data_IF_642623959067
#
_entry.id   IF_642623959067
#
_cell.length_a   1.000
_cell.length_b   1.000
_cell.length_c   1.000
_cell.angle_alpha   90.00
_cell.angle_beta   90.00
_cell.angle_gamma   90.00
#
_symmetry.space_group_name_H-M   'P 1'
#
loop_
_entity.id
_entity.type
_entity.pdbx_description
1 polymer ?
#
# COMPACT_ATOMS: atom_id res chain seq x y z
N UNK A 1 -8.29 0.35 -13.15
CA UNK A 1 -9.16 0.41 -12.68
C UNK A 1 -8.72 -0.58 -11.03
N UNK A 2 -8.99 -0.27 -10.28
CA UNK A 2 -8.88 -0.69 -8.35
C UNK A 2 -10.20 -1.38 -8.69
N UNK A 3 -10.08 -3.02 -8.78
CA UNK A 3 -10.59 -3.98 -8.31
C UNK A 3 -10.85 -4.24 -7.29
N UNK A 4 -12.54 -4.35 -6.67
CA UNK A 4 -12.83 -4.79 -5.52
C UNK A 4 -13.76 -6.00 -5.45
N UNK A 5 -13.20 -7.16 -6.37
CA UNK A 5 -13.89 -8.05 -5.68
C UNK A 5 -14.46 -8.78 -4.70
N UNK A 6 -14.28 -8.79 -3.59
CA UNK A 6 -14.41 -8.71 -2.24
C UNK A 6 -15.85 -8.22 -2.18
N UNK A 7 -16.17 -6.97 -2.93
CA UNK A 7 -17.00 -5.72 -2.29
C UNK A 7 -16.94 -5.06 -0.77
N UNK A 8 -15.85 -5.22 -0.43
CA UNK A 8 -15.63 -4.31 0.85
C UNK A 8 -16.04 -2.95 0.89
N UNK A 9 -16.66 -2.37 1.88
CA UNK A 9 -16.81 -0.95 1.69
C UNK A 9 -15.72 0.14 2.29
N UNK A 10 -15.84 1.07 1.10
CA UNK A 10 -14.95 1.94 1.27
C UNK A 10 -13.43 1.55 0.59
N UNK A 11 -13.48 0.30 -0.06
CA UNK A 11 -12.14 0.03 -0.79
C UNK A 11 -12.62 0.58 -2.60
N UNK A 12 -11.74 0.73 -2.84
CA UNK A 12 -12.01 1.65 -4.33
C UNK A 12 -10.75 2.60 -4.96
N UNK A 13 -11.42 3.79 -5.60
CA UNK A 13 -10.50 4.51 -6.18
C UNK A 13 -9.69 5.20 -4.90
N UNK A 14 -10.46 5.57 -3.90
CA UNK A 14 -10.34 6.58 -2.91
C UNK A 14 -9.51 5.98 -1.80
N UNK A 15 -9.19 4.86 -1.89
CA UNK A 15 -8.92 4.15 -0.63
C UNK A 15 -8.64 2.68 -1.06
N UNK A 16 -7.23 2.59 -1.38
CA UNK A 16 -6.64 1.27 -1.73
C UNK A 16 -5.18 0.64 -1.10
N UNK A 17 -4.53 -0.53 -1.52
CA UNK A 17 -3.18 -0.67 -1.08
C UNK A 17 -3.22 -1.78 -0.46
N UNK A 18 -2.43 -2.98 -1.03
CA UNK A 18 -2.44 -4.04 -0.90
C UNK A 18 -0.50 -4.65 -0.37
N UNK A 19 -0.83 -5.03 1.17
CA UNK A 19 1.03 -5.93 1.36
C UNK A 19 0.71 -6.12 2.42
N UNK A 20 2.03 -7.14 2.65
CA UNK A 20 2.15 -7.47 4.05
C UNK A 20 1.91 -6.54 4.95
N UNK A 21 0.93 -6.74 6.05
CA UNK A 21 0.44 -5.29 6.71
C UNK A 21 -0.58 -6.02 8.13
N UNK A 22 -0.48 -5.37 9.76
CA UNK A 22 -1.30 -5.61 10.26
C UNK A 22 -2.49 -5.64 9.61
N UNK A 23 -3.68 -6.36 10.75
CA UNK A 23 -5.16 -6.56 10.11
C UNK A 23 -5.57 -6.43 12.04
N UNK A 24 -6.88 -6.57 12.19
CA UNK A 24 -7.82 -6.52 13.30
C UNK A 24 -7.66 -7.39 14.22
N UNK A 25 -7.82 -9.00 13.81
CA UNK A 25 -7.49 -9.82 14.56
C UNK A 25 -7.61 -11.35 13.76
N UNK A 26 -6.91 -12.34 14.33
CA UNK A 26 -7.14 -13.65 13.83
C UNK A 26 -8.65 -14.00 13.91
N UNK A 27 -9.50 -14.27 13.27
CA UNK A 27 -10.98 -14.28 13.93
C UNK A 27 -12.01 -14.23 12.41
N UNK A 28 -13.02 -15.17 12.20
CA UNK A 28 -14.02 -15.27 11.30
C UNK A 28 -15.45 -14.58 11.72
N UNK A 29 -15.91 -13.52 11.50
CA UNK A 29 -17.08 -12.74 11.48
C UNK A 29 -17.98 -12.54 10.29
N UNK A 30 -19.39 -12.92 11.08
CA UNK A 30 -20.40 -12.06 9.98
C UNK A 30 -20.14 -10.65 9.63
N UNK A 31 -19.62 -10.33 7.99
CA UNK A 31 -19.81 -9.07 7.61
C UNK A 31 -20.75 -8.74 6.40
N UNK A 32 -21.31 -8.02 6.34
CA UNK A 32 -22.37 -7.37 5.17
C UNK A 32 -23.48 -8.94 4.92
N UNK A 33 -23.21 -9.80 5.57
CA UNK A 33 -24.74 -11.34 5.02
C UNK A 33 -23.51 -12.22 4.82
N UNK A 34 -22.02 -12.22 4.46
CA UNK A 34 -21.39 -12.89 4.22
C UNK A 34 -20.01 -13.65 5.52
N UNK A 35 -19.72 -14.38 5.94
CA UNK A 35 -18.33 -15.15 6.73
C UNK A 35 -17.16 -14.40 6.16
N UNK A 36 -16.21 -13.61 6.91
CA UNK A 36 -14.55 -12.91 6.53
C UNK A 36 -13.80 -13.27 7.56
N UNK A 37 -13.16 -14.31 7.25
CA UNK A 37 -11.77 -14.34 8.02
C UNK A 37 -11.02 -13.58 7.91
N UNK A 38 -10.81 -12.62 9.21
CA UNK A 38 -10.15 -12.00 9.32
C UNK A 38 -8.86 -11.89 9.39
N UNK A 39 -7.50 -11.35 9.56
CA UNK A 39 -6.03 -11.34 9.82
C UNK A 39 -5.59 -10.93 10.84
N UNK A 40 -4.72 -10.88 12.44
CA UNK A 40 -4.01 -9.95 12.85
C UNK A 40 -2.48 -9.56 11.64
N UNK A 41 -2.18 -10.36 11.06
CA UNK A 41 -1.10 -10.03 10.15
C UNK A 41 -0.98 -10.85 9.32
N UNK A 42 -0.98 -10.54 7.83
CA UNK A 42 -0.50 -11.67 6.59
C UNK A 42 -0.35 -10.30 5.33
N UNK A 43 0.21 -11.03 4.70
CA UNK A 43 0.45 -10.53 3.07
C UNK A 43 -0.93 -10.89 2.14
N UNK A 44 -1.88 -9.56 2.36
CA UNK A 44 -2.77 -9.37 1.95
C UNK A 44 -2.83 -9.29 -0.24
N UNK A 45 -3.69 -9.66 -0.44
CA UNK A 45 -3.47 -9.59 -2.11
C UNK A 45 -4.87 -9.91 -3.06
N UNK A 46 -5.10 -9.50 -3.87
CA UNK A 46 -6.37 -10.05 -4.51
C UNK A 46 -6.50 -11.65 -5.02
N UNK A 47 -7.43 -12.31 -4.27
CA UNK A 47 -7.22 -13.63 -4.43
C UNK A 47 -7.68 -13.89 -6.28
N UNK A 48 -6.70 -14.38 -6.83
CA UNK A 48 -6.97 -14.43 -8.39
C UNK A 48 -6.62 -15.98 -8.34
N UNK A 49 -7.48 -16.68 -8.78
CA UNK A 49 -7.34 -18.48 -8.68
C UNK A 49 -6.92 -18.86 -7.64
N UNK A 50 -6.15 -19.99 -8.20
CA UNK A 50 -6.02 -20.72 -6.85
C UNK A 50 -4.40 -20.58 -6.47
N UNK A 51 -4.19 -19.38 -5.97
CA UNK A 51 -3.15 -18.47 -5.08
C UNK A 51 -3.52 -18.23 -3.25
N UNK A 52 -2.92 -18.88 -2.53
CA UNK A 52 -3.14 -18.51 -1.51
C UNK A 52 -2.63 -17.21 -0.62
N UNK A 53 -3.37 -16.21 -1.33
CA UNK A 53 -3.03 -14.76 -1.22
C UNK A 53 -4.89 -14.33 -0.70
N UNK A 54 -4.91 -13.33 0.43
CA UNK A 54 -6.36 -12.97 0.93
C UNK A 54 -6.39 -11.96 0.98
N UNK A 55 -7.61 -11.65 0.86
CA UNK A 55 -7.85 -10.13 1.06
C UNK A 55 -9.74 -10.17 2.22
N UNK A 56 -8.84 -9.36 3.07
CA UNK A 56 -10.29 -9.61 4.41
C UNK A 56 -10.63 -8.02 4.16
N UNK A 57 -10.13 -7.25 2.96
CA UNK A 57 -10.61 -5.78 3.19
C UNK A 57 -9.90 -4.89 4.18
N UNK A 58 -8.71 -5.52 4.65
CA UNK A 58 -7.49 -4.60 5.42
C UNK A 58 -7.29 -3.43 3.65
N UNK A 59 -6.80 -2.65 4.08
CA UNK A 59 -6.29 -1.26 3.56
C UNK A 59 -4.61 -1.16 4.11
N UNK A 60 -3.57 -1.17 3.52
CA UNK A 60 -2.31 -0.37 3.82
C UNK A 60 -2.61 0.59 3.03
N UNK A 61 -2.27 1.98 3.20
CA UNK A 61 -2.30 3.22 2.15
C UNK A 61 -0.99 3.14 2.20
N UNK A 62 0.03 2.87 3.20
CA UNK A 62 1.79 2.97 2.45
C UNK A 62 1.74 2.18 1.50
N UNK A 63 1.45 0.85 1.10
CA UNK A 63 1.74 0.84 -0.02
C UNK A 63 1.46 1.64 -1.36
N UNK A 64 0.29 1.96 -1.41
CA UNK A 64 -0.43 3.09 -2.71
C UNK A 64 0.52 3.88 -2.42
N UNK A 65 1.26 4.60 -1.57
CA UNK A 65 1.87 5.95 -1.41
C UNK A 65 3.39 6.03 -1.53
N UNK A 66 3.68 4.58 -1.50
CA UNK A 66 4.82 3.91 -1.84
C UNK A 66 5.30 3.80 -3.44
N UNK A 67 4.19 3.79 -4.11
CA UNK A 67 4.11 3.94 -5.32
C UNK A 67 4.01 4.62 -6.18
N UNK A 68 3.77 6.15 -5.40
CA UNK A 68 4.17 7.40 -6.58
C UNK A 68 4.83 7.59 -7.49
N UNK A 69 5.93 7.04 -7.44
CA UNK A 69 6.87 7.41 -8.56
C UNK A 69 6.54 6.47 -9.80
N UNK A 70 5.84 5.17 -9.74
CA UNK A 70 5.32 4.42 -11.11
C UNK A 70 3.87 5.08 -11.47
N UNK A 71 3.14 5.25 -10.40
CA UNK A 71 1.89 5.80 -10.61
C UNK A 71 1.13 7.15 -10.29
N UNK A 72 2.09 7.81 -10.32
CA UNK A 72 1.43 9.54 -9.88
C UNK A 72 -0.02 9.78 -9.77
N UNK A 73 -0.36 9.34 -11.11
CA UNK A 73 -1.98 9.55 -11.78
C UNK A 73 -2.84 9.20 -11.04
N UNK A 74 -3.27 7.93 -10.46
CA UNK A 74 -3.30 7.49 -9.36
C UNK A 74 -3.26 7.42 -7.29
N UNK A 75 -2.04 7.71 -7.39
CA UNK A 75 -1.74 7.66 -6.01
C UNK A 75 -1.86 9.29 -5.31
N UNK A 76 -1.74 10.18 -6.04
CA UNK A 76 -1.66 11.27 -5.67
C UNK A 76 -3.30 11.86 -5.19
N UNK A 77 -4.32 11.35 -6.30
CA UNK A 77 -6.14 11.36 -5.74
C UNK A 77 -6.20 10.76 -4.76
N UNK A 78 -5.64 9.31 -4.74
CA UNK A 78 -5.78 8.46 -3.18
C UNK A 78 -5.40 9.56 -2.01
N UNK A 79 -3.78 9.86 -1.84
CA UNK A 79 -3.49 10.74 -0.71
C UNK A 79 -4.35 12.03 -0.38
N UNK A 80 -5.15 12.83 -1.35
CA UNK A 80 -6.19 13.58 -1.32
C UNK A 80 -6.90 12.89 -0.82
N UNK A 81 -7.52 11.63 -1.13
CA UNK A 81 -8.56 11.07 -1.17
C UNK A 81 -9.07 10.89 0.73
N UNK A 82 -7.44 10.09 0.99
CA UNK A 82 -7.10 9.79 2.47
C UNK A 82 -7.67 10.47 3.35
N UNK A 83 -6.41 11.99 2.89
CA UNK A 83 -6.23 13.00 3.74
C UNK A 83 -7.64 13.70 3.78
N UNK A 84 -8.54 14.11 3.04
CA UNK A 84 -9.50 14.31 3.33
C UNK A 84 -10.52 13.77 4.37
N UNK A 85 -10.74 12.17 3.79
CA UNK A 85 -11.51 11.52 4.60
C UNK A 85 -11.18 10.83 5.75
N UNK A 86 -9.90 10.02 6.29
CA UNK A 86 -9.48 9.73 7.28
C UNK A 86 -8.56 10.53 7.98
N UNK A 87 -8.16 11.62 7.51
CA UNK A 87 -6.87 12.29 8.66
C UNK A 87 -6.21 12.22 9.66
N UNK A 88 -7.28 12.59 10.95
CA UNK A 88 -7.08 12.39 11.86
C UNK A 88 -6.85 11.09 12.77
N UNK A 89 -7.72 9.71 11.73
CA UNK A 89 -7.46 8.44 11.92
C UNK A 89 -5.65 7.85 11.45
N UNK A 90 -5.76 7.90 10.36
CA UNK A 90 -5.11 7.62 9.67
C UNK A 90 -3.54 7.74 9.44
N UNK A 91 -3.58 9.59 9.44
CA UNK A 91 -2.15 10.44 9.60
C UNK A 91 -1.86 10.79 11.21
N UNK A 92 -0.47 10.68 11.29
CA UNK A 92 0.02 11.15 12.57
C UNK A 92 1.66 12.01 12.74
N UNK A 93 2.40 11.76 13.65
CA UNK A 93 3.85 12.64 13.57
C UNK A 93 4.25 12.00 12.40
N UNK A 94 4.23 10.62 12.83
CA UNK A 94 5.38 9.75 11.96
C UNK A 94 5.17 9.30 10.22
N UNK A 95 3.55 9.96 9.88
CA UNK A 95 2.98 9.58 8.94
C UNK A 95 2.32 9.15 8.61
N UNK A 96 1.75 8.39 7.65
CA UNK A 96 0.57 6.96 7.66
C UNK A 96 0.55 6.11 8.41
N UNK A 97 -0.34 5.63 8.77
CA UNK A 97 -0.43 4.65 9.89
C UNK A 97 -0.14 3.29 8.87
N UNK A 98 0.07 1.93 9.04
CA UNK A 98 0.01 0.87 8.65
C UNK A 98 -0.73 0.22 8.02
N UNK A 99 -1.85 -0.10 8.73
CA UNK A 99 -3.28 -0.08 8.28
C UNK A 99 -4.36 0.22 8.32
N UNK A 100 -5.54 -0.12 7.86
CA UNK A 100 -7.02 0.14 8.30
C UNK A 100 -7.93 -0.80 7.71
N UNK A 101 -9.12 -0.95 8.29
CA UNK A 101 -10.12 -1.76 7.86
C UNK A 101 -11.30 -1.53 7.83
N UNK A 102 -12.02 -1.03 7.57
CA UNK A 102 -13.55 0.35 7.25
C UNK A 102 -14.66 -0.91 7.71
N UNK A 103 -14.52 -2.16 6.74
CA UNK A 103 -15.69 -3.26 7.19
C UNK A 103 -15.36 -4.28 8.48
N UNK A 104 -14.81 -3.82 9.32
CA UNK A 104 -14.45 -4.75 10.55
C UNK A 104 -15.42 -4.29 11.30
N UNK A 105 -16.27 -5.09 12.43
CA UNK A 105 -17.08 -4.88 13.41
C UNK A 105 -16.49 -4.02 14.71
N UNK A 106 -17.02 -2.92 14.57
CA UNK A 106 -16.82 -1.76 15.91
C UNK A 106 -17.27 -2.57 17.36
N UNK A 107 -18.05 -3.79 17.05
CA UNK A 107 -18.44 -4.73 18.27
C UNK A 107 -17.57 -5.70 18.77
N UNK A 108 -16.41 -5.99 18.11
CA UNK A 108 -15.36 -6.80 18.23
C UNK A 108 -14.27 -6.39 19.23
N UNK A 109 -13.83 -6.54 19.94
CA UNK A 109 -12.62 -6.06 21.01
C UNK A 109 -11.22 -6.59 20.17
N UNK A 110 -10.48 -5.72 20.11
CA UNK A 110 -9.26 -6.11 19.14
C UNK A 110 -8.34 -5.51 20.16
N UNK A 111 -7.09 -6.44 20.31
CA UNK A 111 -5.69 -6.13 21.02
C UNK A 111 -5.03 -5.50 20.42
N UNK A 112 -4.95 -5.08 19.51
CA UNK A 112 -3.66 -4.12 18.98
C UNK A 112 -5.08 -3.07 17.95
N UNK A 113 -4.51 -1.79 18.06
CA UNK A 113 -4.93 -0.62 17.07
C UNK A 113 -6.21 -0.27 17.91
N UNK A 114 -7.36 0.76 17.22
CA UNK A 114 -8.46 1.30 17.75
C UNK A 114 -9.48 1.44 16.85
N UNK A 115 -11.22 1.38 16.80
CA UNK A 115 -11.67 1.69 16.02
C UNK A 115 -12.16 3.23 16.00
N UNK A 116 -12.36 3.39 15.34
CA UNK A 116 -12.49 5.03 14.29
C UNK A 116 -14.11 4.86 13.61
N UNK A 117 -15.01 5.91 13.94
CA UNK A 117 -15.69 6.24 12.95
C UNK A 117 -16.02 5.77 11.69
N UNK A 118 -14.94 6.30 10.95
CA UNK A 118 -14.69 6.34 9.76
C UNK A 118 -14.15 5.58 8.99
N UNK A 119 -13.03 5.29 9.67
CA UNK A 119 -11.79 4.22 8.77
C UNK A 119 -12.07 3.14 9.73
N UNK A 120 -12.66 2.81 10.19
CA UNK A 120 -13.33 1.41 11.03
C UNK A 120 -12.25 0.70 12.05
N UNK A 121 -11.50 -0.17 12.24
CA UNK A 121 -10.38 -0.52 12.89
C UNK A 121 -9.12 0.20 12.04
N UNK A 122 -7.95 0.70 12.93
CA UNK A 122 -6.95 1.36 12.50
C UNK A 122 -5.59 0.78 13.53
N UNK A 123 -5.08 0.34 12.75
CA UNK A 123 -3.62 0.05 13.66
C UNK A 123 -2.97 1.25 14.08
N UNK A 124 -2.85 0.89 15.40
CA UNK A 124 -1.65 1.98 16.11
C UNK A 124 -0.16 1.98 15.54
N UNK A 125 0.08 1.42 14.77
CA UNK A 125 1.37 0.99 14.24
C UNK A 125 1.98 1.81 12.90
N UNK A 126 2.43 2.81 12.94
CA UNK A 126 3.91 3.45 11.91
C UNK A 126 4.93 3.01 11.70
N UNK A 127 5.09 2.22 11.17
CA UNK A 127 6.34 1.74 10.64
C UNK A 127 7.40 2.14 9.52
N UNK A 128 9.01 2.26 10.27
CA UNK A 128 10.22 2.43 9.46
C UNK A 128 9.96 1.95 7.94
N UNK A 129 10.27 0.42 7.89
CA UNK A 129 9.81 0.08 6.52
C UNK A 129 8.56 0.48 5.52
N UNK A 130 7.79 0.94 6.38
CA UNK A 130 6.78 1.57 5.22
C UNK A 130 7.20 3.23 4.95
N UNK A 131 7.22 3.87 6.03
CA UNK A 131 7.55 5.18 5.39
C UNK A 131 8.73 5.89 4.84
N UNK A 132 10.04 4.70 5.12
CA UNK A 132 11.15 4.51 3.73
C UNK A 132 11.45 4.72 2.80
N UNK A 133 9.93 3.85 1.78
CA UNK A 133 9.96 3.89 0.67
C UNK A 133 8.90 4.79 0.42
N UNK A 134 8.33 5.60 1.24
CA UNK A 134 6.85 6.39 1.13
C UNK A 134 7.92 7.66 0.89
N UNK A 135 9.09 7.87 1.52
CA UNK A 135 9.67 9.49 1.52
C UNK A 135 10.88 8.98 0.03
N UNK A 136 11.33 8.00 -0.08
CA UNK A 136 11.85 7.61 -1.19
C UNK A 136 11.73 7.93 -2.11
N UNK A 137 9.87 7.56 -2.33
CA UNK A 137 9.72 7.49 -3.87
C UNK A 137 8.50 8.64 -4.18
N UNK A 138 8.52 9.51 -2.88
CA UNK A 138 8.10 11.10 -3.40
C UNK A 138 9.33 11.73 -3.73
N UNK A 139 10.63 11.41 -2.86
CA UNK A 139 11.54 11.96 -3.62
C UNK A 139 12.15 12.05 -5.30
N UNK A 140 11.83 10.66 -5.13
CA UNK A 140 12.10 9.71 -6.75
C UNK A 140 11.07 10.53 -7.73
N UNK A 141 10.00 10.91 -7.57
CA UNK A 141 8.96 11.55 -8.21
C UNK A 141 9.36 12.63 -8.26
N UNK A 142 10.00 13.33 -6.93
CA UNK A 142 9.77 15.17 -7.43
C UNK A 142 11.21 15.38 -7.85
N UNK A 143 12.29 14.55 -8.07
CA UNK A 143 13.98 14.75 -8.46
C UNK A 143 14.55 13.90 -9.40
N UNK A 144 14.07 12.44 -9.03
CA UNK A 144 14.74 11.57 -9.45
C UNK A 144 15.81 11.13 -8.87
N UNK A 145 16.22 11.60 -7.45
CA UNK A 145 17.08 11.68 -6.83
C UNK A 145 17.83 9.80 -6.45
N UNK A 146 16.81 9.59 -6.21
CA UNK A 146 16.90 7.99 -5.48
C UNK A 146 17.98 6.93 -6.40
N UNK A 147 17.05 6.76 -7.65
CA UNK A 147 17.11 6.07 -9.05
C UNK A 147 18.65 6.84 -9.75
N UNK A 148 18.92 8.29 -10.06
CA UNK A 148 20.08 8.92 -10.27
C UNK A 148 21.11 7.98 -9.38
N UNK A 149 20.52 8.04 -7.74
CA UNK A 149 22.52 7.73 -7.32
C UNK A 149 22.29 6.04 -7.57
N UNK A 150 21.21 5.22 -7.44
CA UNK A 150 21.35 3.76 -7.67
C UNK A 150 22.18 3.41 -9.19
N UNK A 151 21.31 4.55 -10.12
CA UNK A 151 22.20 4.11 -11.45
C UNK A 151 23.27 4.39 -12.00
N UNK A 152 23.84 5.20 -11.07
CA UNK A 152 25.65 5.88 -11.57
C UNK A 152 26.29 5.34 -10.18
N UNK A 153 25.94 4.32 -9.70
CA UNK A 153 26.43 3.68 -8.67
C UNK A 153 27.59 2.22 -9.91
N UNK A 154 28.78 2.10 -9.21
CA UNK A 154 29.59 1.28 -10.54
C UNK A 154 29.43 -0.21 -10.00
N UNK A 155 28.70 -0.50 -8.69
CA UNK A 155 28.32 -1.45 -8.71
C UNK A 155 26.74 -1.91 -8.89
N UNK A 156 25.75 -1.21 -7.93
CA UNK A 156 24.08 -2.01 -8.36
C UNK A 156 23.84 -1.18 -10.21
N UNK A 157 24.52 -0.36 -10.48
CA UNK A 157 23.42 0.08 -11.68
C UNK A 157 24.35 -0.66 -12.73
N UNK A 158 25.68 -0.74 -12.87
CA UNK A 158 26.16 -2.01 -13.62
C UNK A 158 25.34 -3.30 -13.52
N UNK A 159 24.82 -4.10 -12.45
CA UNK A 159 24.04 -5.07 -12.22
C UNK A 159 22.70 -5.73 -12.46
N UNK A 160 22.15 -3.60 -12.56
CA UNK A 160 20.87 -3.55 -13.11
C UNK A 160 20.62 -3.23 -14.17
N UNK A 161 21.75 -2.81 -15.41
CA UNK A 161 21.91 -3.00 -16.75
C UNK A 161 21.94 -4.28 -17.14
N UNK A 162 22.51 -4.94 -16.46
CA UNK A 162 22.74 -6.40 -16.88
C UNK A 162 21.50 -7.32 -16.66
N UNK A 163 21.13 -7.27 -15.58
CA UNK A 163 19.91 -7.69 -15.34
C UNK A 163 18.73 -7.30 -16.40
N UNK A 164 18.39 -6.23 -16.64
CA UNK A 164 17.61 -5.44 -17.96
C UNK A 164 17.78 -6.08 -18.98
N UNK A 165 19.28 -6.39 -19.46
CA UNK A 165 19.38 -6.44 -21.10
C UNK A 165 18.76 -7.99 -21.15
N UNK A 166 19.42 -8.98 -19.79
CA UNK A 166 19.16 -10.20 -19.88
C UNK A 166 17.88 -10.54 -19.81
N UNK A 167 16.79 -9.69 -19.40
CA UNK A 167 15.28 -9.60 -19.41
C UNK A 167 14.60 -9.27 -21.00
N UNK A 168 15.98 -8.69 -21.93
CA UNK A 168 15.18 -8.06 -23.27
C UNK A 168 14.68 -7.27 -22.70
N UNK A 169 14.61 -6.40 -21.87
CA UNK A 169 14.70 -4.88 -21.98
C UNK A 169 15.98 -3.91 -22.46
N UNK A 170 16.08 -3.12 -23.94
CA UNK A 170 16.70 -2.56 -23.95
C UNK A 170 16.94 -1.50 -22.82
N UNK A 171 18.71 -1.15 -22.57
CA UNK A 171 18.78 0.00 -21.92
C UNK A 171 18.44 1.16 -23.02
N UNK A 172 17.57 2.19 -22.58
CA UNK A 172 17.51 3.48 -22.94
C UNK A 172 18.74 4.16 -21.90
N UNK A 173 19.41 5.02 -22.89
CA UNK A 173 20.12 5.37 -22.36
C UNK A 173 19.75 6.91 -21.17
N UNK A 174 20.46 7.71 -20.44
CA UNK A 174 19.96 8.41 -19.13
C UNK A 174 19.83 9.78 -19.62
N UNK A 175 18.51 10.02 -19.83
CA UNK A 175 17.95 11.17 -19.84
C UNK A 175 16.77 10.95 -19.17
N UNK A 176 16.94 11.08 -17.81
CA UNK A 176 15.92 11.68 -17.08
C UNK A 176 14.77 11.26 -16.81
N UNK A 177 14.30 10.69 -17.20
CA UNK A 177 12.83 9.88 -16.86
C UNK A 177 12.61 8.65 -17.17
N UNK A 178 12.63 7.54 -16.25
CA UNK A 178 12.56 6.00 -16.45
C UNK A 178 11.01 6.14 -16.76
N UNK A 179 10.78 6.02 -18.05
CA UNK A 179 8.99 5.72 -18.56
C UNK A 179 8.75 4.30 -18.50
N UNK A 180 8.05 3.76 -17.43
CA UNK A 180 7.98 2.34 -17.55
C UNK A 180 6.68 2.59 -18.56
N UNK A 181 6.66 2.08 -19.49
CA UNK A 181 5.51 1.63 -21.04
C UNK A 181 4.53 0.74 -20.31
#
# INVERSE_FOLDING_TARGET
AIQNPGGFKDYGADAWGLTACRGPADVELPVGGRKIQFHEYGARGLQTGDQESFDDGTIAPTAAIGSIAFAPEICIPLIHALRKTYDADLYGQYGFKDAFNPPFPASYETRTGRHTRRAGWVSSDCLGIDQGPILCMMENYRSGLVWDLFNRSAVTGEIARRAFARAGFEAVAPAGKWLVA
#
